data_IF_810499038113
#
_entry.id   IF_810499038113
#
_cell.length_a   1.000
_cell.length_b   1.000
_cell.length_c   1.000
_cell.angle_alpha   90.00
_cell.angle_beta   90.00
_cell.angle_gamma   90.00
#
_symmetry.space_group_name_H-M   'P 1'
#
loop_
_entity.id
_entity.type
_entity.pdbx_description
1 polymer ?
#
# COMPACT_ATOMS: atom_id res chain seq x y z
N UNK A 1 29.63 9.63 -48.54
CA UNK A 1 28.51 10.52 -47.47
C UNK A 1 28.15 9.65 -46.54
N UNK A 2 28.21 9.75 -45.24
CA UNK A 2 28.48 9.57 -44.02
C UNK A 2 27.52 9.81 -43.31
N UNK A 3 26.34 9.69 -42.94
CA UNK A 3 25.13 10.15 -41.96
C UNK A 3 25.40 9.17 -40.57
N UNK A 4 25.71 10.31 -39.53
CA UNK A 4 25.90 9.65 -38.35
C UNK A 4 24.69 9.23 -37.60
N UNK A 5 24.48 8.51 -36.96
CA UNK A 5 23.48 7.61 -36.15
C UNK A 5 23.68 8.21 -34.98
N UNK A 6 23.05 8.83 -34.68
CA UNK A 6 22.85 9.44 -33.13
C UNK A 6 22.56 8.35 -31.94
N UNK A 7 23.35 8.24 -31.13
CA UNK A 7 23.19 7.47 -29.70
C UNK A 7 22.43 8.60 -29.13
N UNK A 8 21.62 7.88 -28.65
CA UNK A 8 20.11 8.42 -27.79
C UNK A 8 20.50 8.08 -26.35
N UNK A 9 20.92 9.08 -26.02
CA UNK A 9 21.88 9.49 -24.37
C UNK A 9 20.09 9.05 -23.73
N UNK A 10 20.12 8.11 -23.12
CA UNK A 10 19.24 7.55 -22.01
C UNK A 10 18.97 8.85 -21.16
N UNK A 11 17.76 9.23 -20.64
CA UNK A 11 17.17 10.20 -19.86
C UNK A 11 17.68 9.55 -18.62
N UNK A 12 18.64 9.85 -17.91
CA UNK A 12 18.81 9.80 -16.23
C UNK A 12 17.32 10.06 -15.41
N UNK A 13 16.89 9.17 -15.09
CA UNK A 13 15.54 9.56 -13.87
C UNK A 13 16.16 9.59 -12.60
N UNK A 14 15.88 11.05 -12.38
CA UNK A 14 16.20 11.47 -10.96
C UNK A 14 15.34 10.52 -10.37
N UNK A 15 15.69 9.70 -9.25
CA UNK A 15 14.57 9.10 -8.01
C UNK A 15 14.91 10.03 -6.79
N UNK A 16 14.38 10.79 -6.48
CA UNK A 16 14.38 11.76 -5.12
C UNK A 16 13.61 10.40 -4.12
N UNK A 17 14.40 9.96 -3.54
CA UNK A 17 13.52 9.30 -2.11
C UNK A 17 14.34 9.86 -1.04
N UNK A 18 13.27 10.44 0.00
CA UNK A 18 13.70 10.46 1.58
C UNK A 18 14.55 9.56 2.09
N UNK A 19 14.29 8.20 2.00
CA UNK A 19 14.51 7.12 2.68
C UNK A 19 16.02 7.31 2.89
N UNK A 20 16.79 6.75 3.79
CA UNK A 20 18.05 6.34 4.31
C UNK A 20 18.25 5.43 3.65
N UNK A 21 19.40 5.88 2.18
CA UNK A 21 19.66 4.60 1.89
C UNK A 21 20.55 3.27 2.40
N UNK A 22 20.26 2.33 2.74
CA UNK A 22 20.91 1.26 3.38
C UNK A 22 21.97 0.54 2.50
N UNK A 23 23.44 0.66 2.48
CA UNK A 23 24.20 0.10 1.41
C UNK A 23 23.70 -1.45 1.02
N UNK A 24 23.77 -2.15 0.45
CA UNK A 24 23.47 -3.43 0.28
C UNK A 24 24.15 -4.59 1.20
N UNK A 25 25.74 -4.24 1.22
CA UNK A 25 26.32 -4.66 1.62
C UNK A 25 26.09 -4.64 3.36
N UNK A 26 25.45 -3.59 3.66
CA UNK A 26 25.09 -3.07 4.77
C UNK A 26 23.82 -4.21 5.32
N UNK A 27 23.05 -4.60 4.56
CA UNK A 27 21.76 -5.07 4.64
C UNK A 27 21.96 -6.51 4.82
N UNK A 28 22.68 -7.16 5.29
CA UNK A 28 23.28 -8.40 4.94
C UNK A 28 22.94 -9.68 6.47
N UNK A 29 22.59 -9.19 7.22
CA UNK A 29 21.67 -9.36 8.63
C UNK A 29 20.10 -9.32 8.37
N UNK A 30 19.83 -8.61 7.60
CA UNK A 30 18.17 -8.86 7.11
C UNK A 30 18.13 -9.58 6.28
N UNK A 31 18.97 -9.66 5.19
CA UNK A 31 19.02 -10.33 4.16
C UNK A 31 19.29 -12.17 5.09
N UNK A 32 20.00 -12.28 5.57
CA UNK A 32 19.92 -14.00 6.71
C UNK A 32 18.46 -13.86 7.35
N UNK A 33 18.04 -12.99 8.06
CA UNK A 33 16.48 -13.56 8.34
C UNK A 33 15.44 -13.19 7.69
N UNK A 34 15.36 -13.37 6.71
CA UNK A 34 15.01 -13.07 5.36
C UNK A 34 14.81 -14.59 5.01
N UNK A 35 15.72 -14.93 4.63
CA UNK A 35 16.22 -16.52 3.85
C UNK A 35 15.92 -17.55 5.04
N UNK A 36 16.77 -17.23 6.24
CA UNK A 36 15.89 -17.87 7.28
C UNK A 36 14.29 -17.95 7.54
N UNK A 37 13.70 -17.00 7.30
CA UNK A 37 11.91 -17.27 7.19
C UNK A 37 11.54 -17.53 6.44
N UNK A 38 12.18 -17.52 5.08
CA UNK A 38 11.53 -18.36 3.94
C UNK A 38 12.13 -19.50 3.74
N UNK A 39 12.94 -19.83 4.62
CA UNK A 39 13.89 -21.52 4.21
C UNK A 39 12.44 -22.87 4.77
N UNK A 40 12.29 -23.38 4.28
CA UNK A 40 11.45 -24.95 4.46
C UNK A 40 12.59 -25.67 5.58
N UNK A 41 13.96 -25.86 6.10
CA UNK A 41 13.97 -26.75 6.89
C UNK A 41 13.46 -26.68 8.20
N UNK A 42 12.49 -27.66 8.34
CA UNK A 42 11.85 -28.05 9.96
C UNK A 42 12.82 -28.43 10.63
N UNK A 43 14.64 -28.70 10.56
CA UNK A 43 15.19 -28.78 12.35
C UNK A 43 15.77 -27.35 12.40
N UNK A 44 15.81 -26.60 11.54
CA UNK A 44 16.24 -24.70 11.94
C UNK A 44 14.86 -24.32 12.51
N UNK A 45 13.99 -24.29 11.99
CA UNK A 45 12.35 -24.12 12.52
C UNK A 45 12.25 -25.00 13.78
N UNK A 46 12.57 -26.21 14.63
CA UNK A 46 12.87 -26.37 15.87
C UNK A 46 13.61 -25.58 16.59
N UNK A 47 14.96 -25.60 16.26
CA UNK A 47 15.98 -25.08 16.89
C UNK A 47 15.68 -23.12 17.67
N UNK A 48 14.94 -22.88 16.52
CA UNK A 48 14.46 -21.24 16.81
C UNK A 48 13.12 -21.24 17.67
N UNK A 49 13.57 -20.49 18.79
CA UNK A 49 12.52 -20.58 19.70
C UNK A 49 12.29 -19.61 19.48
N UNK A 50 10.53 -19.65 18.87
CA UNK A 50 9.42 -18.60 18.63
C UNK A 50 8.85 -18.49 19.68
N UNK A 51 8.60 -17.52 20.58
CA UNK A 51 7.49 -17.18 21.28
C UNK A 51 6.16 -16.53 20.67
N UNK A 52 5.33 -17.55 21.04
CA UNK A 52 3.73 -17.27 20.37
C UNK A 52 3.28 -16.64 21.64
N UNK A 53 2.84 -15.40 21.26
CA UNK A 53 2.05 -14.16 22.22
C UNK A 53 0.91 -14.91 22.65
N UNK A 54 0.01 -14.77 23.51
CA UNK A 54 -1.42 -15.06 23.34
C UNK A 54 -2.20 -14.08 23.30
N UNK A 55 -1.79 -12.25 23.68
CA UNK A 55 -2.16 -11.37 23.29
C UNK A 55 -1.28 -10.63 22.75
N UNK A 56 -1.82 -9.37 21.84
CA UNK A 56 -0.92 -8.20 21.13
C UNK A 56 0.05 -7.98 22.76
N UNK A 57 1.06 -7.71 22.24
CA UNK A 57 2.16 -6.68 23.56
C UNK A 57 2.04 -5.70 23.15
N UNK A 58 1.38 -4.48 22.25
CA UNK A 58 0.97 -3.38 21.94
C UNK A 58 -0.38 -3.25 22.62
N UNK A 59 -0.61 -2.51 22.85
CA UNK A 59 -1.99 -2.17 23.51
C UNK A 59 -2.87 -1.86 22.17
N UNK A 60 -3.96 -2.32 22.20
CA UNK A 60 -5.19 -2.28 21.36
C UNK A 60 -5.57 -1.36 21.22
N UNK A 61 -4.67 0.19 20.77
CA UNK A 61 -5.66 1.45 20.89
C UNK A 61 -5.97 1.54 19.31
N UNK A 62 -6.72 0.87 19.43
CA UNK A 62 -8.53 0.77 18.48
C UNK A 62 -8.10 2.30 18.17
N UNK A 63 -7.60 2.80 16.99
CA UNK A 63 -8.20 3.88 16.68
C UNK A 63 -9.72 3.91 16.37
N UNK A 64 -10.42 4.29 17.22
CA UNK A 64 -11.38 4.26 17.62
C UNK A 64 -11.99 5.51 16.71
N UNK A 65 -11.21 6.71 17.22
CA UNK A 65 -10.76 7.53 16.30
C UNK A 65 -10.11 6.71 15.14
N UNK A 66 -10.83 6.48 13.85
CA UNK A 66 -10.29 6.42 12.33
C UNK A 66 -9.70 7.76 12.59
N UNK A 67 -8.19 8.11 11.79
CA UNK A 67 -7.19 9.59 12.10
C UNK A 67 -8.14 10.07 11.20
N UNK A 68 -8.96 11.33 11.08
CA UNK A 68 -10.13 11.81 10.34
C UNK A 68 -8.94 12.63 10.18
N UNK A 69 -8.57 12.55 8.60
CA UNK A 69 -8.18 13.61 8.18
C UNK A 69 -9.27 14.66 8.30
N UNK A 70 -8.57 15.42 8.74
CA UNK A 70 -9.67 17.39 8.88
C UNK A 70 -10.14 17.58 7.29
N UNK A 71 -9.60 17.06 6.08
CA UNK A 71 -10.20 16.92 4.97
C UNK A 71 -10.40 15.65 4.50
N UNK A 72 -11.20 14.58 4.23
CA UNK A 72 -11.07 13.92 3.29
C UNK A 72 -10.41 14.19 1.86
N UNK A 73 -9.03 13.35 1.44
CA UNK A 73 -8.01 13.89 0.56
C UNK A 73 -8.92 13.86 -0.94
N UNK A 74 -8.70 15.16 -1.80
CA UNK A 74 -9.92 15.13 -2.99
C UNK A 74 -9.76 13.73 -3.62
N UNK A 75 -9.10 12.81 -3.93
CA UNK A 75 -9.41 11.31 -4.28
C UNK A 75 -10.37 10.65 -3.54
N UNK A 76 -10.63 10.86 -2.26
CA UNK A 76 -11.64 10.52 -1.70
C UNK A 76 -13.21 10.99 -1.77
N UNK A 77 -13.55 12.18 -2.23
CA UNK A 77 -14.70 13.23 -2.15
C UNK A 77 -14.92 12.45 -3.74
N UNK A 78 -14.07 12.28 -4.57
CA UNK A 78 -14.38 12.24 -5.94
C UNK A 78 -15.04 10.41 -5.68
N UNK A 79 -14.56 9.53 -4.74
CA UNK A 79 -14.86 8.29 -4.86
C UNK A 79 -16.27 8.03 -3.93
N UNK A 80 -16.79 8.91 -3.04
CA UNK A 80 -17.82 8.97 -2.47
C UNK A 80 -19.04 9.38 -3.26
N UNK A 81 -18.53 10.57 -3.79
CA UNK A 81 -19.71 11.25 -5.05
C UNK A 81 -19.93 10.28 -6.08
N UNK A 82 -19.21 9.36 -6.08
CA UNK A 82 -19.29 8.63 -7.18
C UNK A 82 -20.42 7.07 -7.04
N UNK A 83 -19.82 6.95 -5.44
CA UNK A 83 -20.48 5.82 -4.83
C UNK A 83 -22.10 6.31 -4.64
N UNK A 84 -21.82 7.45 -3.79
CA UNK A 84 -23.27 8.46 -3.75
C UNK A 84 -24.28 8.55 -4.53
N UNK A 85 -23.86 9.42 -5.68
CA UNK A 85 -24.81 10.27 -7.05
C UNK A 85 -24.37 9.77 -8.29
N UNK A 86 -23.09 9.06 -8.18
CA UNK A 86 -23.29 7.95 -9.84
C UNK A 86 -22.52 9.16 -10.56
N UNK A 87 -21.84 10.37 -9.82
CA UNK A 87 -20.67 11.48 -10.21
C UNK A 87 -19.77 10.98 -11.05
N UNK A 88 -19.57 11.47 -12.60
CA UNK A 88 -18.77 10.66 -13.57
C UNK A 88 -17.67 11.77 -14.00
N UNK A 89 -16.63 11.86 -14.11
CA UNK A 89 -15.59 12.56 -14.40
C UNK A 89 -16.00 12.98 -16.25
N UNK A 90 -15.89 14.16 -16.56
CA UNK A 90 -15.80 14.12 -18.40
C UNK A 90 -14.87 13.33 -18.91
N UNK A 91 -14.05 12.89 -18.76
CA UNK A 91 -12.88 12.48 -19.38
C UNK A 91 -13.08 10.94 -18.83
N UNK A 92 -12.84 9.92 -20.22
CA UNK A 92 -13.13 8.43 -20.18
C UNK A 92 -11.89 7.88 -19.62
N UNK A 93 -10.60 8.54 -19.24
CA UNK A 93 -9.65 8.04 -18.67
C UNK A 93 -9.71 8.29 -17.38
N UNK A 94 -9.75 9.48 -16.79
CA UNK A 94 -10.36 9.84 -15.34
C UNK A 94 -11.56 8.86 -14.50
N UNK A 95 -12.62 8.52 -15.69
CA UNK A 95 -13.81 7.67 -14.87
C UNK A 95 -13.09 5.82 -15.13
N UNK A 96 -12.57 5.88 -16.26
CA UNK A 96 -11.98 4.47 -15.64
C UNK A 96 -11.31 4.06 -14.64
N UNK A 97 -10.11 5.02 -14.29
CA UNK A 97 -9.10 5.16 -12.86
C UNK A 97 -10.48 5.20 -11.76
N UNK A 98 -11.12 6.08 -11.59
CA UNK A 98 -12.01 6.03 -10.62
C UNK A 98 -12.75 5.08 -10.31
N UNK A 99 -13.30 4.52 -11.50
CA UNK A 99 -14.17 2.54 -11.42
C UNK A 99 -13.45 1.80 -10.43
N UNK A 100 -11.79 1.98 -10.82
CA UNK A 100 -11.17 1.09 -10.38
C UNK A 100 -10.68 1.41 -9.24
N UNK A 101 -10.80 1.99 -8.93
CA UNK A 101 -10.57 2.90 -6.95
C UNK A 101 -11.59 2.54 -6.29
N UNK A 102 -13.17 2.84 -6.89
CA UNK A 102 -14.17 2.65 -6.29
C UNK A 102 -14.25 1.19 -6.12
N UNK A 103 -14.43 0.21 -6.85
CA UNK A 103 -14.37 -1.19 -6.79
C UNK A 103 -14.05 -1.78 -5.29
N UNK A 104 -13.45 -1.46 -5.15
CA UNK A 104 -12.22 -1.47 -3.57
C UNK A 104 -12.98 -1.21 -2.71
N UNK A 105 -13.95 -0.73 -2.84
CA UNK A 105 -15.16 0.44 -1.50
C UNK A 105 -16.61 0.27 -1.76
N UNK A 106 -17.22 -0.08 -0.57
CA UNK A 106 -18.53 0.10 -0.24
C UNK A 106 -18.94 1.37 0.43
N UNK A 107 -19.81 1.75 -0.13
CA UNK A 107 -20.63 2.95 1.02
C UNK A 107 -21.44 1.99 1.80
N UNK A 108 -21.40 1.75 3.17
CA UNK A 108 -22.48 1.49 3.79
C UNK A 108 -23.18 2.30 4.90
N UNK A 109 -24.39 2.96 5.07
CA UNK A 109 -24.53 3.92 6.03
C UNK A 109 -24.12 5.20 6.21
N UNK A 110 -23.68 5.66 4.90
CA UNK A 110 -22.59 6.81 4.12
C UNK A 110 -20.98 6.60 4.58
N UNK A 111 -20.66 5.32 4.90
CA UNK A 111 -19.42 5.52 5.56
C UNK A 111 -18.62 4.21 4.34
N UNK A 112 -17.45 4.63 3.77
CA UNK A 112 -16.37 3.68 2.82
C UNK A 112 -16.15 2.99 3.38
N UNK A 113 -16.30 1.91 2.89
CA UNK A 113 -15.64 0.22 3.30
C UNK A 113 -14.68 -0.24 2.61
N UNK A 114 -13.64 -0.52 2.89
CA UNK A 114 -12.58 -1.35 1.71
C UNK A 114 -12.95 -3.00 1.38
N UNK A 115 -13.28 -3.04 0.52
CA UNK A 115 -14.12 -4.50 0.17
C UNK A 115 -12.52 -6.18 0.75
N UNK A 116 -11.92 -5.56 1.06
CA UNK A 116 -11.06 -6.73 1.09
C UNK A 116 -10.77 -6.79 2.24
N UNK A 117 -11.34 -7.89 2.96
CA UNK A 117 -11.09 -8.62 4.16
C UNK A 117 -12.45 -8.71 5.42
N UNK A 118 -13.50 -9.02 5.33
CA UNK A 118 -14.37 -9.41 6.74
C UNK A 118 -13.93 -9.32 7.50
N UNK A 119 -12.15 -9.03 8.32
CA UNK A 119 -11.77 -9.44 9.61
C UNK A 119 -11.34 -7.90 9.97
N UNK A 120 -11.73 -6.60 9.88
CA UNK A 120 -11.21 -5.24 10.44
C UNK A 120 -12.16 -4.49 8.85
N UNK A 121 -13.00 -4.13 9.03
CA UNK A 121 -13.69 -2.93 8.62
C UNK A 121 -12.97 -1.62 8.54
N UNK A 122 -11.61 -1.32 7.58
CA UNK A 122 -11.53 -0.13 7.85
C UNK A 122 -12.54 1.49 7.47
N UNK A 123 -13.68 1.15 8.22
CA UNK A 123 -14.65 2.78 8.04
C UNK A 123 -13.89 3.89 7.62
N UNK A 124 -13.67 4.50 6.96
CA UNK A 124 -13.83 5.94 6.65
C UNK A 124 -14.96 7.10 6.85
N UNK A 125 -14.77 7.42 7.92
CA UNK A 125 -15.69 8.50 8.14
C UNK A 125 -15.33 10.07 7.52
#
# INVERSE_FOLDING_TARGET
>A
MLEASTRDEGKKLQIHSDSQLIPRVANGYADTLSKLASSRDSDLMKAIPVEKLSRPTIDEYLPTAAMTISESPRWMKEIIAYLSNQDLPNDKQETQKLRRRAAKFVLQDNISCTREDLATPFCVV
#
